data_IF_546822268903
#
_entry.id   IF_546822268903
#
_cell.length_a   1.000
_cell.length_b   1.000
_cell.length_c   1.000
_cell.angle_alpha   90.00
_cell.angle_beta   90.00
_cell.angle_gamma   90.00
#
_symmetry.space_group_name_H-M   'P 1'
#
loop_
_entity.id
_entity.type
_entity.pdbx_description
1 polymer ?
#
# COMPACT_ATOMS: atom_id res chain seq x y z
N UNK A 1 -2.02 15.89 22.51
CA UNK A 1 -2.13 16.98 21.47
C UNK A 1 -2.71 18.10 21.75
N UNK A 2 -2.76 18.88 21.94
CA UNK A 2 -3.48 19.91 22.58
C UNK A 2 -4.53 20.72 21.59
N UNK A 3 -5.42 20.59 22.55
CA UNK A 3 -6.55 21.16 21.85
C UNK A 3 -6.88 22.76 21.59
N UNK A 4 -5.58 23.35 21.26
CA UNK A 4 -5.27 24.81 21.09
C UNK A 4 -4.37 25.05 19.95
N UNK A 5 -4.64 26.30 19.41
CA UNK A 5 -3.33 26.43 18.33
C UNK A 5 -1.88 26.57 18.67
N UNK A 6 -0.83 26.73 18.84
CA UNK A 6 0.58 26.94 19.30
C UNK A 6 0.84 28.07 18.65
N UNK A 7 0.20 28.80 17.80
CA UNK A 7 0.06 29.88 17.09
C UNK A 7 -0.35 31.27 18.10
N UNK A 8 -1.51 31.09 18.00
CA UNK A 8 -2.70 31.89 18.05
C UNK A 8 -3.72 31.45 19.58
N UNK A 9 -3.12 30.33 20.16
CA UNK A 9 -3.70 30.20 20.96
C UNK A 9 -5.58 29.44 21.30
N UNK A 10 -6.15 29.70 19.44
CA UNK A 10 -7.47 29.66 19.73
C UNK A 10 -7.80 27.90 19.70
N UNK A 11 -9.36 27.44 20.30
CA UNK A 11 -9.58 26.53 20.09
C UNK A 11 -9.73 25.52 18.96
N UNK A 12 -9.35 24.26 18.38
CA UNK A 12 -9.05 23.33 17.21
C UNK A 12 -10.44 22.67 17.33
N UNK A 13 -11.14 22.35 16.35
CA UNK A 13 -12.22 21.84 15.85
C UNK A 13 -11.89 20.65 16.24
N UNK A 14 -10.54 20.02 15.86
CA UNK A 14 -10.33 18.80 15.95
C UNK A 14 -9.24 18.94 16.72
N UNK A 15 -8.16 17.89 17.33
CA UNK A 15 -6.87 17.44 17.74
C UNK A 15 -6.30 17.33 16.52
N UNK A 16 -7.09 17.08 15.02
CA UNK A 16 -6.05 16.72 13.47
C UNK A 16 -6.45 17.91 13.30
N UNK A 17 -6.85 19.31 13.41
CA UNK A 17 -7.12 20.27 12.28
C UNK A 17 -5.61 20.30 11.89
N UNK A 18 -5.51 20.36 10.28
CA UNK A 18 -4.48 20.78 9.26
C UNK A 18 -4.59 22.54 9.34
N UNK A 19 -5.26 22.95 9.92
CA UNK A 19 -5.61 24.53 9.05
C UNK A 19 -6.14 25.42 10.42
N UNK A 20 -5.57 26.18 11.44
CA UNK A 20 -6.26 26.56 12.56
C UNK A 20 -7.37 27.80 12.20
N UNK A 21 -8.58 27.64 12.46
CA UNK A 21 -9.74 28.82 12.38
C UNK A 21 -9.42 29.92 12.78
N UNK A 22 -8.65 30.07 12.86
CA UNK A 22 -8.56 31.82 14.00
C UNK A 22 -7.37 32.54 13.40
N UNK A 23 -6.45 31.61 13.41
CA UNK A 23 -5.41 32.45 12.62
C UNK A 23 -4.47 32.40 11.18
N UNK A 24 -5.06 30.97 10.62
CA UNK A 24 -5.06 30.24 9.49
C UNK A 24 -3.80 29.57 9.32
N UNK A 25 -3.45 29.62 10.64
CA UNK A 25 -1.65 29.07 10.36
C UNK A 25 -2.22 26.82 10.14
N UNK A 26 -0.84 26.90 9.04
CA UNK A 26 -1.00 25.14 8.79
C UNK A 26 -0.07 24.33 9.85
N UNK A 27 -1.08 23.69 10.94
CA UNK A 27 -0.76 23.25 12.39
C UNK A 27 -0.11 21.21 12.20
N UNK A 28 0.06 21.17 10.69
CA UNK A 28 0.34 19.85 10.31
C UNK A 28 1.11 20.15 8.64
N UNK A 29 2.39 20.02 8.46
CA UNK A 29 2.62 19.87 7.32
C UNK A 29 2.36 18.12 6.65
N UNK A 30 1.26 18.72 5.57
CA UNK A 30 1.41 17.59 4.57
C UNK A 30 2.33 17.34 3.83
N UNK A 31 3.69 17.04 4.37
CA UNK A 31 4.46 16.49 3.17
C UNK A 31 3.96 15.92 1.77
N UNK A 32 4.22 15.76 1.13
CA UNK A 32 3.65 15.91 -0.46
C UNK A 32 4.32 14.34 -0.27
N UNK A 33 3.03 13.43 -0.95
CA UNK A 33 3.59 11.91 -1.48
C UNK A 33 4.45 12.07 -2.23
N UNK A 34 5.48 10.96 -2.61
CA UNK A 34 6.13 10.85 -3.72
C UNK A 34 5.40 10.32 -4.76
N UNK A 35 4.70 10.52 -5.98
CA UNK A 35 4.02 9.23 -6.78
C UNK A 35 4.94 8.47 -7.42
N UNK A 36 5.84 8.56 -7.52
CA UNK A 36 7.11 7.72 -8.15
C UNK A 36 7.54 6.65 -7.02
N UNK A 37 7.53 7.28 -6.04
CA UNK A 37 8.32 6.15 -5.15
C UNK A 37 6.72 5.68 -4.89
N UNK A 38 5.33 5.29 -4.34
CA UNK A 38 4.46 4.89 -4.68
C UNK A 38 4.09 3.74 -5.61
N UNK A 39 4.45 4.66 -7.28
CA UNK A 39 4.90 3.10 -8.24
C UNK A 39 5.95 2.52 -8.11
N UNK A 40 7.48 2.54 -7.53
CA UNK A 40 7.89 1.74 -7.52
C UNK A 40 8.16 0.90 -6.30
N UNK A 41 7.53 1.07 -5.12
CA UNK A 41 7.41 0.36 -4.11
C UNK A 41 6.37 -0.75 -4.54
N UNK A 42 5.52 -0.32 -5.60
CA UNK A 42 4.07 -1.45 -5.71
C UNK A 42 4.82 -1.89 -6.81
N UNK A 43 5.73 -1.83 -7.89
CA UNK A 43 6.65 -2.65 -8.79
C UNK A 43 7.18 -3.41 -8.31
N UNK A 44 8.49 -3.22 -6.76
CA UNK A 44 9.07 -4.09 -6.32
C UNK A 44 8.25 -4.73 -5.64
N UNK A 45 7.04 -4.37 -5.09
CA UNK A 45 6.10 -5.20 -3.61
C UNK A 45 4.80 -5.03 -4.34
N UNK A 46 3.95 -5.59 -5.25
CA UNK A 46 2.86 -5.81 -5.18
C UNK A 46 1.96 -5.97 -4.71
N UNK A 47 0.98 -4.38 -4.39
CA UNK A 47 0.41 -3.93 -3.17
C UNK A 47 1.12 -3.00 -2.22
N UNK A 48 2.55 -2.60 -2.18
CA UNK A 48 3.08 -1.82 -1.39
C UNK A 48 2.64 -0.43 -1.60
N UNK A 49 2.40 -0.31 -2.98
CA UNK A 49 2.17 1.46 -3.21
C UNK A 49 0.99 2.08 -2.63
N UNK A 50 0.29 1.22 -2.33
CA UNK A 50 -1.63 1.65 -1.75
C UNK A 50 -0.81 1.56 -0.30
N UNK A 51 -0.08 0.92 0.33
CA UNK A 51 0.55 0.68 1.92
C UNK A 51 1.56 2.16 2.00
N UNK A 52 2.11 2.70 0.76
CA UNK A 52 2.67 4.11 1.21
C UNK A 52 1.71 4.77 1.25
N UNK A 53 0.37 4.79 0.44
CA UNK A 53 -0.42 5.78 0.45
C UNK A 53 -1.24 5.72 1.62
N UNK A 54 -1.08 5.09 3.03
CA UNK A 54 -1.47 4.68 3.73
C UNK A 54 -3.04 4.44 3.82
N UNK A 55 -3.01 3.20 2.58
CA UNK A 55 -4.20 2.48 2.45
C UNK A 55 -3.55 0.73 2.41
N UNK A 56 -3.68 0.46 3.40
CA UNK A 56 -3.24 -0.87 3.73
C UNK A 56 -4.01 -2.11 3.50
N UNK A 57 -5.38 -1.70 3.23
CA UNK A 57 -6.66 -3.08 2.82
C UNK A 57 -6.52 -3.03 1.36
N UNK A 58 -6.56 -1.90 0.75
CA UNK A 58 -6.18 -2.01 -0.53
C UNK A 58 -4.83 -2.27 -0.74
N UNK A 59 -3.95 -2.35 -0.10
CA UNK A 59 -2.69 -3.35 -0.58
C UNK A 59 -2.78 -4.45 -0.49
N UNK A 60 -3.58 -5.21 0.22
CA UNK A 60 -3.89 -6.43 0.31
C UNK A 60 -5.11 -6.86 -0.63
N UNK A 61 -5.41 -6.10 -1.35
CA UNK A 61 -6.93 -6.77 -2.33
C UNK A 61 -5.92 -6.66 -3.91
N UNK A 62 -4.99 -5.71 -3.95
CA UNK A 62 -4.28 -5.63 -4.85
C UNK A 62 -3.24 -6.81 -4.65
N UNK A 63 -2.59 -7.09 -3.85
CA UNK A 63 -1.56 -8.54 -3.36
C UNK A 63 -2.37 -9.42 -3.69
N UNK A 64 -3.68 -9.92 -3.13
CA UNK A 64 -4.33 -11.04 -3.43
C UNK A 64 -4.61 -11.20 -4.31
N UNK A 65 -5.24 -10.69 -5.24
CA UNK A 65 -5.88 -10.38 -6.70
C UNK A 65 -4.42 -10.31 -7.47
N UNK A 66 -3.23 -10.38 -7.37
CA UNK A 66 -2.67 -10.17 -8.54
C UNK A 66 -1.66 -11.79 -7.99
N UNK A 67 -1.68 -12.61 -6.77
CA UNK A 67 -1.46 -14.10 -6.68
C UNK A 67 -2.51 -14.95 -7.01
N UNK A 68 -3.34 -14.97 -6.60
CA UNK A 68 -4.94 -15.47 -6.94
C UNK A 68 -5.20 -15.21 -9.06
N UNK A 69 -4.96 -14.41 -9.46
CA UNK A 69 -5.01 -14.30 -11.00
C UNK A 69 -3.81 -14.91 -11.13
N UNK A 70 -2.56 -14.48 -10.95
CA UNK A 70 -1.37 -15.02 -11.62
C UNK A 70 -1.29 -16.72 -10.97
N UNK A 71 -1.91 -17.29 -10.20
CA UNK A 71 -2.17 -18.67 -9.68
C UNK A 71 -2.75 -19.41 -10.96
N UNK A 72 -3.84 -18.64 -11.21
CA UNK A 72 -4.30 -19.78 -12.50
C UNK A 72 -4.08 -19.14 -13.90
N UNK A 73 -3.82 -17.73 -14.15
CA UNK A 73 -3.50 -17.30 -15.10
C UNK A 73 -2.54 -16.22 -14.98
N UNK A 74 -1.54 -16.47 -15.75
CA UNK A 74 0.01 -15.35 -15.40
C UNK A 74 -0.79 -13.57 -16.46
N UNK A 75 -1.64 -13.67 -16.83
CA UNK A 75 -1.92 -12.66 -17.47
C UNK A 75 -2.96 -11.63 -16.87
N UNK A 76 -3.85 -12.05 -16.71
CA UNK A 76 -4.48 -11.17 -15.06
C UNK A 76 -4.10 -11.32 -14.21
N UNK A 77 -3.06 -11.90 -13.51
CA UNK A 77 -1.82 -11.41 -12.61
C UNK A 77 -1.06 -10.59 -12.75
N UNK A 78 -0.53 -10.64 -13.71
CA UNK A 78 0.22 -9.02 -14.26
C UNK A 78 -1.09 -7.92 -14.61
N UNK A 79 -1.71 -7.72 -15.05
CA UNK A 79 -2.87 -7.01 -15.16
C UNK A 79 -3.38 -6.41 -13.83
N UNK A 80 -3.63 -6.84 -13.16
CA UNK A 80 -3.76 -6.85 -11.72
C UNK A 80 -2.75 -5.73 -10.96
N UNK A 81 -1.28 -6.80 -11.50
CA UNK A 81 -0.15 -5.84 -10.56
C UNK A 81 0.28 -4.19 -11.34
N UNK A 82 -0.13 -4.54 -12.47
CA UNK A 82 0.26 -3.30 -13.38
C UNK A 82 -0.49 -2.15 -12.67
N UNK A 83 -2.16 -2.43 -12.83
CA UNK A 83 -3.31 -1.82 -12.36
C UNK A 83 -2.58 -1.58 -11.53
N UNK A 84 -2.19 -2.11 -10.14
CA UNK A 84 -1.90 -1.22 -8.51
C UNK A 84 -0.61 -0.24 -8.47
N UNK A 85 0.16 -0.79 -9.59
CA UNK A 85 1.33 0.16 -10.07
C UNK A 85 0.65 2.03 -10.16
N UNK A 86 -0.17 1.95 -11.29
CA UNK A 86 -0.83 2.88 -11.84
C UNK A 86 -1.46 3.41 -10.76
N UNK A 87 -2.73 2.69 -9.78
CA UNK A 87 -3.43 3.12 -8.67
C UNK A 87 -2.52 3.82 -7.35
N UNK A 88 -1.70 3.46 -7.26
CA UNK A 88 -0.77 3.99 -6.01
C UNK A 88 -0.22 5.26 -6.25
N UNK A 89 0.48 5.45 -8.17
CA UNK A 89 1.01 6.35 -8.65
C UNK A 89 -0.42 7.75 -8.82
N UNK A 90 -1.32 6.96 -9.20
CA UNK A 90 -2.55 8.21 -9.52
C UNK A 90 -3.23 8.83 -8.13
N UNK A 91 -3.23 7.77 -6.68
CA UNK A 91 -3.46 7.90 -5.69
C UNK A 91 -2.75 9.06 -4.56
N UNK A 92 -1.56 8.92 -5.05
CA UNK A 92 -0.64 9.89 -4.49
C UNK A 92 -0.52 10.85 -4.67
N UNK A 93 -0.65 11.52 -6.42
CA UNK A 93 -1.20 12.89 -7.00
C UNK A 93 -2.35 13.21 -6.61
N UNK A 94 -3.20 12.23 -6.47
CA UNK A 94 -4.83 13.48 -5.88
C UNK A 94 -4.45 13.63 -4.11
N UNK A 95 -3.83 12.66 -3.46
CA UNK A 95 -3.56 13.19 -2.66
C UNK A 95 -2.81 14.38 -2.40
N UNK A 96 -2.06 14.78 -3.26
CA UNK A 96 -1.05 16.21 -3.23
C UNK A 96 -1.38 17.11 -3.85
N UNK A 97 -2.92 17.08 -5.25
CA UNK A 97 -4.08 17.95 -5.35
C UNK A 97 -4.64 18.30 -4.29
N UNK A 98 -4.98 17.87 -3.45
CA UNK A 98 -6.29 18.16 -2.13
C UNK A 98 -7.39 16.97 -2.52
N UNK A 99 -7.58 16.20 -3.73
CA UNK A 99 -8.69 15.79 -4.23
C UNK A 99 -9.49 14.88 -3.27
N UNK A 100 -8.42 14.19 -2.79
CA UNK A 100 -8.94 12.67 -1.50
C UNK A 100 -7.60 13.42 -0.34
N UNK A 101 -8.75 13.48 0.93
CA UNK A 101 -7.75 12.98 2.38
C UNK A 101 -6.34 12.63 2.07
N UNK A 102 -5.64 13.59 2.61
CA UNK A 102 -4.05 12.54 2.95
C UNK A 102 -4.39 11.81 3.97
N UNK A 103 -3.53 10.61 3.48
CA UNK A 103 -3.58 9.53 4.82
C UNK A 103 -2.07 9.13 5.00
N UNK A 104 -1.69 9.11 6.48
CA UNK A 104 -0.44 9.29 7.07
C UNK A 104 0.70 7.85 6.34
N UNK A 105 1.73 7.93 6.04
CA UNK A 105 2.51 7.08 5.91
C UNK A 105 2.63 6.28 7.21
N UNK A 106 2.22 4.94 7.48
CA UNK A 106 2.82 4.59 8.59
C UNK A 106 4.10 3.43 8.25
N UNK A 107 5.75 3.72 8.37
CA UNK A 107 6.42 3.14 8.62
C UNK A 107 6.38 0.92 8.92
N UNK A 108 5.88 1.10 9.89
CA UNK A 108 5.24 0.25 10.60
C UNK A 108 4.71 -0.93 10.08
N UNK A 109 3.71 -0.30 9.30
CA UNK A 109 1.96 -0.53 8.51
C UNK A 109 3.56 -1.09 6.91
N UNK A 110 4.07 -0.48 6.62
CA UNK A 110 4.40 -0.91 5.61
C UNK A 110 6.10 -1.94 5.81
N UNK A 111 6.41 -1.86 7.05
CA UNK A 111 7.86 -3.22 7.87
C UNK A 111 6.36 -4.71 7.69
N UNK A 112 5.63 -4.29 8.43
CA UNK A 112 4.64 -5.45 8.62
C UNK A 112 4.40 -6.35 7.33
N UNK A 113 3.10 -5.42 6.05
CA UNK A 113 3.46 -5.67 4.95
C UNK A 113 4.45 -6.24 4.07
N UNK A 114 5.45 -5.89 4.16
CA UNK A 114 7.20 -5.99 3.14
C UNK A 114 7.16 -7.40 3.83
N UNK A 115 7.57 -7.75 5.25
CA UNK A 115 7.35 -9.08 6.07
C UNK A 115 6.08 -10.41 5.49
N UNK A 116 4.92 -9.71 5.50
CA UNK A 116 3.77 -11.01 5.46
C UNK A 116 4.60 -10.99 3.56
N UNK A 117 4.67 -9.90 2.87
CA UNK A 117 4.77 -10.77 1.42
C UNK A 117 5.76 -11.28 1.03
N UNK A 118 7.16 -11.18 1.88
CA UNK A 118 8.41 -12.56 1.70
C UNK A 118 7.66 -13.29 2.29
N UNK A 119 7.04 -13.64 3.10
CA UNK A 119 6.54 -15.06 3.83
C UNK A 119 5.44 -15.40 3.15
N UNK A 120 4.62 -14.95 2.36
CA UNK A 120 3.92 -15.08 1.48
C UNK A 120 4.55 -15.93 0.24
N UNK A 121 5.39 -15.14 -0.79
CA UNK A 121 6.45 -15.78 -1.76
C UNK A 121 7.14 -16.87 -1.22
N UNK A 122 7.56 -17.11 -0.41
CA UNK A 122 8.47 -18.04 -0.08
C UNK A 122 7.27 -19.07 0.37
N UNK A 123 6.49 -19.07 1.20
CA UNK A 123 5.14 -19.88 1.26
C UNK A 123 4.67 -20.56 -0.31
N UNK A 124 4.61 -19.86 -1.20
CA UNK A 124 3.86 -20.04 -2.68
C UNK A 124 4.87 -20.76 -3.11
N UNK A 125 6.40 -20.73 -2.94
CA UNK A 125 7.27 -21.20 -4.10
C UNK A 125 7.55 -22.72 -3.02
N UNK A 126 7.60 -22.91 -1.82
CA UNK A 126 7.75 -24.23 -1.17
C UNK A 126 6.68 -24.47 -2.05
N UNK A 127 5.67 -24.22 -1.55
CA UNK A 127 4.05 -25.17 -2.24
C UNK A 127 4.55 -25.18 -3.17
N UNK A 128 4.75 -24.93 -4.77
CA UNK A 128 4.99 -25.39 -6.19
C UNK A 128 5.94 -26.28 -6.29
N UNK A 129 7.14 -26.05 -5.37
CA UNK A 129 8.18 -27.28 -5.89
C UNK A 129 7.53 -28.95 -5.17
N UNK A 130 6.96 -28.40 -3.71
CA UNK A 130 6.14 -29.87 -2.99
C UNK A 130 4.92 -30.07 -3.90
N UNK A 131 3.73 -29.54 -4.86
CA UNK A 131 3.25 -29.95 -5.71
C UNK A 131 4.10 -30.82 -6.61
N UNK A 132 4.95 -30.06 -7.72
CA UNK A 132 5.30 -30.30 -8.87
C UNK A 132 6.46 -31.90 -7.99
N UNK A 133 7.11 -31.89 -6.77
CA UNK A 133 7.59 -33.22 -6.59
C UNK A 133 6.70 -34.15 -6.40
N UNK A 134 5.64 -34.25 -6.12
CA UNK A 134 4.21 -35.07 -5.81
C UNK A 134 4.14 -35.57 -7.24
N UNK A 135 3.52 -34.63 -8.18
CA UNK A 135 3.05 -34.70 -9.22
C UNK A 135 4.27 -35.51 -10.32
N UNK A 136 5.25 -35.34 -10.22
CA UNK A 136 6.35 -36.49 -10.96
C UNK A 136 6.30 -37.56 -9.84
N UNK A 137 6.51 -37.65 -8.98
CA UNK A 137 6.33 -39.02 -8.00
C UNK A 137 5.51 -39.74 -8.49
N UNK A 138 3.72 -39.26 -8.70
CA UNK A 138 2.87 -39.60 -9.00
C UNK A 138 2.99 -40.44 -10.71
N UNK A 139 3.54 -39.76 -12.04
CA UNK A 139 3.78 -39.87 -13.03
C UNK A 139 4.71 -40.88 -13.29
N UNK A 140 5.99 -40.96 -12.66
CA UNK A 140 7.01 -41.72 -12.93
C UNK A 140 6.78 -43.22 -12.27
N UNK A 141 5.78 -43.49 -11.08
CA UNK A 141 5.11 -44.18 -10.92
C UNK A 141 3.71 -45.29 -11.37
N UNK A 142 3.49 -44.71 -12.36
CA UNK A 142 2.17 -44.89 -14.01
C UNK A 142 3.27 -45.67 -15.08
#
# INVERSE_FOLDING_TARGET
MSNFCPECGNKLISSNAEICPGCGVRLRGSTEKSPGLAALCGLLFTGMGQVYNGDVSRGFLILGGAVIGGAFFIIPGLAVAIYGIYDAYTTAKRMNAGEIPYRETSALHMGLFLIAWVFGVVAFLILTVLVTAVLAAVLYSL
#
